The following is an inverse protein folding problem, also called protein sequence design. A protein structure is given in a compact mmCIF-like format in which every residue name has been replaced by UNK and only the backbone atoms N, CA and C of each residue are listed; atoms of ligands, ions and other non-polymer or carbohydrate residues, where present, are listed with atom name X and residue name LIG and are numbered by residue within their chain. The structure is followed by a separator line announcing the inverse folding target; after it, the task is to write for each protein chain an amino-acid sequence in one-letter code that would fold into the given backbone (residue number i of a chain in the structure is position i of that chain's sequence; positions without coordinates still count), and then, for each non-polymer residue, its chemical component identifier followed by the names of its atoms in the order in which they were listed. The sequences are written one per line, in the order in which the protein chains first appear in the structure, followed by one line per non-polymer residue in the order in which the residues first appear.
data_IF_001967866019
#
_entry.id   IF_001967866019
#
_cell.length_a   1.000
_cell.length_b   1.000
_cell.length_c   1.000
_cell.angle_alpha   90.00
_cell.angle_beta   90.00
_cell.angle_gamma   90.00
#
_symmetry.space_group_name_H-M   'P 1'
#
loop_
_entity.id
_entity.type
_entity.pdbx_description
1 polymer ?
#
# COMPACT_ATOMS: atom_id res chain seq x y z
N UNK A 1 -17.09 -6.08 25.73
CA UNK A 1 -16.63 -5.80 25.00
C UNK A 1 -16.20 -4.26 24.51
N UNK A 2 -14.67 -4.02 24.74
CA UNK A 2 -14.92 -2.19 24.38
C UNK A 2 -14.42 -2.30 22.44
N UNK A 3 -14.40 -3.41 21.86
CA UNK A 3 -14.58 -3.32 20.17
C UNK A 3 -15.66 -3.84 19.74
N UNK A 4 -16.71 -3.36 19.03
CA UNK A 4 -17.54 -4.39 18.46
C UNK A 4 -17.51 -3.98 17.01
N UNK A 5 -16.54 -3.34 16.47
CA UNK A 5 -16.68 -2.96 15.06
C UNK A 5 -15.59 -3.81 13.72
N UNK A 6 -15.83 -4.76 14.22
CA UNK A 6 -14.83 -6.15 13.56
C UNK A 6 -15.72 -6.60 12.33
N UNK A 7 -15.99 -5.44 11.68
CA UNK A 7 -16.37 -5.86 10.22
C UNK A 7 -15.85 -6.59 9.31
N UNK A 8 -15.95 -7.48 9.26
CA UNK A 8 -15.65 -8.85 8.26
C UNK A 8 -15.61 -7.89 6.88
N UNK A 9 -14.35 -7.78 6.51
CA UNK A 9 -14.34 -7.21 4.89
C UNK A 9 -14.78 -8.75 3.82
N UNK A 10 -15.81 -8.76 3.51
CA UNK A 10 -15.83 -10.11 2.02
C UNK A 10 -15.59 -8.85 0.77
N UNK A 11 -14.29 -9.73 0.39
CA UNK A 11 -13.92 -9.26 -1.05
C UNK A 11 -14.35 -9.56 -1.80
N UNK A 12 -15.39 -9.03 -2.59
CA UNK A 12 -16.16 -9.79 -3.84
C UNK A 12 -15.34 -10.18 -4.60
N UNK A 13 -14.13 -9.77 -5.09
CA UNK A 13 -13.62 -9.98 -6.53
C UNK A 13 -12.18 -10.62 -5.93
N UNK A 14 -12.21 -11.29 -4.69
CA UNK A 14 -11.49 -12.25 -4.05
C UNK A 14 -9.72 -11.85 -4.28
N UNK A 15 -9.15 -11.67 -3.11
CA UNK A 15 -7.28 -11.87 -2.75
C UNK A 15 -7.20 -12.41 -1.79
N UNK A 16 -6.35 -13.26 -1.88
CA UNK A 16 -5.67 -13.47 -0.98
C UNK A 16 -4.65 -13.02 0.17
N UNK A 17 -5.35 -12.22 1.08
CA UNK A 17 -4.95 -10.93 1.39
C UNK A 17 -3.87 -11.29 2.56
N UNK A 18 -3.78 -12.67 3.22
CA UNK A 18 -2.39 -12.95 4.01
C UNK A 18 -1.66 -12.63 3.25
N UNK A 19 -0.85 -13.04 1.88
CA UNK A 19 0.22 -13.15 1.44
C UNK A 19 0.53 -11.84 1.58
N UNK A 20 0.07 -10.51 1.83
CA UNK A 20 0.14 -9.21 1.73
C UNK A 20 0.76 -8.71 3.18
N UNK A 21 0.47 -9.40 3.91
CA UNK A 21 0.42 -9.42 5.50
C UNK A 21 2.14 -8.75 5.78
N UNK A 22 2.91 -9.67 5.42
CA UNK A 22 4.13 -9.46 6.03
C UNK A 22 5.20 -8.48 5.23
N UNK A 23 4.96 -7.81 3.69
CA UNK A 23 5.29 -6.62 3.18
C UNK A 23 4.61 -5.64 3.82
N UNK A 24 3.52 -5.41 3.58
CA UNK A 24 2.84 -4.10 4.68
C UNK A 24 3.20 -3.79 6.10
N UNK A 25 3.77 -5.01 6.60
CA UNK A 25 4.25 -4.36 8.13
C UNK A 25 5.40 -3.99 8.25
N UNK A 26 5.91 -4.65 6.90
CA UNK A 26 7.42 -4.18 6.78
C UNK A 26 7.70 -3.04 6.44
N UNK A 27 6.51 -2.41 5.48
CA UNK A 27 5.94 -0.68 4.94
C UNK A 27 6.03 -0.29 6.07
N UNK A 28 4.74 -0.95 6.83
CA UNK A 28 4.83 0.66 8.13
C UNK A 28 5.81 0.82 9.04
N UNK A 29 7.03 -0.41 9.38
CA UNK A 29 8.34 -0.18 10.00
C UNK A 29 9.26 0.76 9.52
N UNK A 30 9.31 0.63 7.92
CA UNK A 30 9.83 1.24 7.05
C UNK A 30 9.80 2.54 7.14
N UNK A 31 8.25 2.69 6.93
CA UNK A 31 8.04 4.36 6.63
C UNK A 31 8.27 4.98 8.21
N UNK A 32 8.23 4.36 9.24
CA UNK A 32 8.09 4.84 11.18
C UNK A 32 9.36 5.08 10.80
N UNK A 33 10.67 4.61 10.91
CA UNK A 33 11.97 4.88 10.99
C UNK A 33 12.64 5.39 9.39
N UNK A 34 12.41 6.03 8.49
CA UNK A 34 12.98 6.47 7.74
C UNK A 34 13.85 5.28 6.85
N UNK A 35 13.61 4.28 6.84
CA UNK A 35 14.05 3.05 5.90
C UNK A 35 13.56 2.54 4.81
N UNK A 36 14.04 2.17 3.88
CA UNK A 36 13.87 1.49 2.64
C UNK A 36 12.99 2.33 1.90
N UNK A 37 12.68 3.74 2.20
CA UNK A 37 11.82 4.81 0.82
C UNK A 37 12.37 4.65 -0.48
N UNK A 38 13.47 4.30 -0.37
CA UNK A 38 14.32 4.07 -1.85
C UNK A 38 13.91 2.71 -2.35
N UNK A 39 14.07 1.84 -1.62
CA UNK A 39 13.87 0.74 -2.23
C UNK A 39 12.75 0.12 -3.09
N UNK A 40 13.26 -0.86 -4.22
CA UNK A 40 12.69 -1.01 -5.16
C UNK A 40 10.84 -1.66 -4.88
N UNK A 41 9.79 -1.57 -4.62
CA UNK A 41 9.05 -2.00 -4.34
C UNK A 41 8.49 -3.60 -4.58
N UNK A 42 8.86 -4.34 -5.76
CA UNK A 42 9.83 -5.59 -5.75
C UNK A 42 10.58 -6.28 -4.76
N UNK A 43 11.62 -5.31 -4.29
CA UNK A 43 12.22 -5.90 -3.35
C UNK A 43 11.94 -6.48 -1.41
N UNK A 44 10.17 -6.18 -1.39
CA UNK A 44 9.15 -6.14 -0.36
C UNK A 44 8.85 -7.37 -0.30
N UNK A 45 8.35 -8.13 -1.55
CA UNK A 45 7.64 -9.27 -1.43
C UNK A 45 8.43 -10.62 -2.28
N UNK A 46 8.27 -11.42 -1.43
CA UNK A 46 8.80 -12.47 -1.65
C UNK A 46 8.30 -13.39 -3.41
N UNK A 47 7.12 -12.47 -3.57
CA UNK A 47 6.61 -12.95 -5.27
C UNK A 47 6.72 -11.99 -6.32
N UNK A 48 6.20 -12.45 -7.49
CA UNK A 48 6.29 -11.77 -8.68
C UNK A 48 5.47 -9.96 -8.40
N UNK A 49 6.19 -9.25 -8.57
CA UNK A 49 5.30 -7.68 -8.55
C UNK A 49 5.09 -7.27 -10.10
N UNK A 50 3.82 -6.97 -10.47
CA UNK A 50 3.38 -6.61 -11.85
C UNK A 50 4.39 -5.07 -11.68
N UNK A 51 4.49 -4.77 -13.08
CA UNK A 51 5.22 -3.21 -13.09
C UNK A 51 4.10 -2.51 -13.14
N UNK A 52 4.39 -0.92 -12.40
CA UNK A 52 3.21 -0.18 -12.72
C UNK A 52 2.92 0.34 -14.00
N UNK A 53 1.63 -0.09 -14.06
CA UNK A 53 0.95 0.80 -15.74
C UNK A 53 0.46 2.03 -15.67
N UNK A 54 0.77 2.59 -14.18
CA UNK A 54 0.91 4.59 -14.57
C UNK A 54 2.22 4.74 -14.59
N UNK A 55 2.03 6.39 -15.18
CA UNK A 55 3.34 7.32 -15.81
C UNK A 55 3.81 7.96 -14.17
N UNK A 56 5.13 7.80 -14.65
CA UNK A 56 6.14 8.60 -13.30
C UNK A 56 5.67 9.64 -12.61
N UNK A 57 4.90 10.59 -12.86
CA UNK A 57 4.30 11.75 -12.77
C UNK A 57 2.70 11.69 -12.52
N UNK A 58 2.02 10.70 -12.42
CA UNK A 58 0.68 10.44 -12.27
C UNK A 58 0.55 10.90 -10.98
N UNK A 59 0.70 10.67 -10.05
CA UNK A 59 0.40 11.39 -8.31
C UNK A 59 1.11 12.68 -8.69
N UNK A 60 1.81 13.14 -8.91
CA UNK A 60 1.91 14.42 -9.25
C UNK A 60 1.16 15.24 -9.93
N UNK A 61 0.01 14.61 -10.58
CA UNK A 61 -0.86 15.41 -11.50
C UNK A 61 -2.10 15.26 -10.87
N UNK A 62 -2.56 14.26 -10.33
CA UNK A 62 -3.35 14.33 -9.84
C UNK A 62 -3.44 15.13 -8.69
N UNK A 63 -2.55 14.88 -7.69
CA UNK A 63 -2.82 16.24 -6.66
C UNK A 63 -2.68 17.81 -7.18
N UNK A 64 -2.36 17.85 -8.23
CA UNK A 64 -2.32 19.28 -8.93
C UNK A 64 -4.22 19.66 -9.27
N UNK A 65 -4.47 18.40 -10.17
CA UNK A 65 -6.00 18.52 -10.43
C UNK A 65 -7.07 18.88 -8.97
N UNK A 66 -6.38 18.37 -7.78
CA UNK A 66 -7.56 18.11 -6.51
C UNK A 66 -6.27 19.00 -5.64
N UNK A 67 -6.39 20.16 -5.57
CA UNK A 67 -5.88 21.03 -4.94
C UNK A 67 -5.88 20.17 -2.97
N UNK A 68 -5.30 19.43 -1.85
CA UNK A 68 -5.86 19.38 -0.79
C UNK A 68 -6.55 20.87 -0.49
N UNK A 69 -7.95 20.56 -0.01
CA UNK A 69 -7.89 22.10 1.22
C UNK A 69 -7.69 21.71 2.07
N UNK A 70 -7.05 22.93 2.48
CA UNK A 70 -6.36 23.43 3.67
C UNK A 70 -6.92 23.35 5.20
#
# INVERSE_FOLDING_TARGET
GFANNDLVHIDPRGCEHQVFTPGLNKAVYNFMHGIGTDMAIQDWFDFPVKASSVKRNYIKQAIKIHPLEK
#
